data_IF_545452309498
#
_entry.id   IF_545452309498
#
_cell.length_a   1.000
_cell.length_b   1.000
_cell.length_c   1.000
_cell.angle_alpha   90.00
_cell.angle_beta   90.00
_cell.angle_gamma   90.00
#
_symmetry.space_group_name_H-M   'P 1'
#
loop_
_entity.id
_entity.type
_entity.pdbx_description
1 polymer ?
#
# COMPACT_ATOMS: atom_id res chain seq x y z
N UNK A 1 -19.91 3.44 -45.31
CA UNK A 1 -18.40 3.66 -46.05
C UNK A 1 -16.85 3.01 -44.71
N UNK A 2 -16.51 1.48 -44.83
CA UNK A 2 -15.21 1.47 -44.09
C UNK A 2 -14.03 2.65 -44.57
N UNK A 3 -13.45 3.11 -43.27
CA UNK A 3 -12.53 3.99 -43.75
C UNK A 3 -11.41 3.48 -44.04
N UNK A 4 -10.50 3.34 -45.17
CA UNK A 4 -9.83 2.90 -45.82
C UNK A 4 -8.39 3.28 -44.77
N UNK A 5 -7.70 2.05 -44.64
CA UNK A 5 -6.37 2.06 -43.41
C UNK A 5 -5.17 1.75 -44.30
N UNK A 6 -3.93 2.82 -44.01
CA UNK A 6 -2.83 2.71 -44.15
C UNK A 6 -1.82 1.67 -43.26
N UNK A 7 -1.00 1.10 -43.47
CA UNK A 7 0.49 0.72 -43.25
C UNK A 7 0.94 1.89 -42.79
N UNK A 8 1.49 1.97 -41.85
CA UNK A 8 2.33 3.42 -41.18
C UNK A 8 3.52 3.01 -40.25
N UNK A 9 4.95 3.08 -40.60
CA UNK A 9 6.00 2.82 -39.37
C UNK A 9 5.96 3.87 -38.92
N UNK A 10 5.57 3.74 -37.37
CA UNK A 10 6.02 4.85 -36.12
C UNK A 10 7.09 4.39 -35.41
N UNK A 11 7.94 5.46 -35.25
CA UNK A 11 8.88 4.91 -34.18
C UNK A 11 8.75 5.71 -33.11
N UNK A 12 8.97 5.06 -31.77
CA UNK A 12 9.15 5.44 -30.61
C UNK A 12 10.00 5.37 -29.99
N UNK A 13 10.04 6.52 -28.59
CA UNK A 13 11.52 6.00 -27.91
C UNK A 13 10.75 4.82 -26.75
N UNK A 14 11.68 3.73 -26.41
CA UNK A 14 11.13 3.08 -25.34
C UNK A 14 12.34 3.34 -24.07
N UNK A 15 11.65 2.94 -23.36
CA UNK A 15 12.48 3.16 -22.00
C UNK A 15 12.56 1.36 -21.58
N UNK A 16 13.50 1.05 -20.89
CA UNK A 16 13.65 -0.69 -20.35
C UNK A 16 13.68 -0.76 -18.69
N UNK A 17 12.84 0.14 -18.54
CA UNK A 17 13.07 0.70 -17.11
C UNK A 17 11.81 0.76 -16.76
N UNK A 18 10.72 0.40 -17.40
CA UNK A 18 9.25 0.54 -17.39
C UNK A 18 8.19 0.27 -16.70
N UNK A 19 8.59 -1.52 -16.65
CA UNK A 19 8.17 -2.72 -16.47
C UNK A 19 8.49 -3.33 -15.12
N UNK A 20 8.33 -2.45 -13.37
CA UNK A 20 7.98 -3.27 -12.74
C UNK A 20 7.78 -4.65 -12.11
N UNK A 21 8.18 -5.35 -11.89
CA UNK A 21 7.66 -6.68 -11.74
C UNK A 21 7.70 -6.47 -10.53
N UNK A 22 5.79 -7.38 -9.81
CA UNK A 22 5.23 -7.78 -8.25
C UNK A 22 6.22 -9.11 -8.33
N UNK A 23 6.52 -9.23 -7.28
CA UNK A 23 6.84 -11.01 -6.41
C UNK A 23 5.43 -11.67 -7.14
N UNK A 24 6.01 -12.55 -7.42
CA UNK A 24 5.19 -13.88 -8.26
C UNK A 24 4.44 -14.55 -6.66
N UNK A 25 3.56 -14.71 -6.14
CA UNK A 25 3.45 -15.82 -4.97
C UNK A 25 2.58 -17.00 -6.05
N UNK A 26 2.53 -18.27 -5.48
CA UNK A 26 1.48 -19.50 -5.44
C UNK A 26 0.16 -19.32 -4.75
N UNK A 27 -0.68 -19.15 -5.27
CA UNK A 27 -2.22 -19.11 -4.98
C UNK A 27 -2.06 -19.88 -3.35
N UNK A 28 -1.63 -20.73 -3.25
CA UNK A 28 -2.08 -21.73 -1.82
C UNK A 28 -1.47 -20.89 -0.76
N UNK A 29 0.11 -20.19 -1.11
CA UNK A 29 1.15 -19.64 -0.20
C UNK A 29 0.20 -17.90 -0.11
N UNK A 30 -0.61 -17.32 -0.75
CA UNK A 30 -1.29 -16.19 -0.67
C UNK A 30 -2.59 -16.78 0.65
N UNK A 31 -3.14 -17.57 0.14
CA UNK A 31 -4.39 -18.08 1.22
C UNK A 31 -3.86 -18.31 2.42
N UNK A 32 -2.51 -18.98 2.71
CA UNK A 32 -2.27 -19.02 3.85
C UNK A 32 -1.80 -17.96 4.81
N UNK A 33 -0.28 -17.21 3.99
CA UNK A 33 -0.28 -15.71 4.11
C UNK A 33 -1.31 -14.65 4.61
N UNK A 34 -2.70 -15.04 3.94
CA UNK A 34 -4.21 -13.95 4.26
C UNK A 34 -4.36 -14.92 5.89
N UNK A 35 -4.60 -15.60 5.91
CA UNK A 35 -5.22 -15.90 7.15
C UNK A 35 -4.29 -16.39 8.24
N UNK A 36 -3.15 -15.94 8.08
CA UNK A 36 -2.09 -15.48 8.93
C UNK A 36 -2.52 -14.41 9.29
N UNK A 37 -2.15 -13.34 8.36
CA UNK A 37 -2.53 -11.67 8.71
C UNK A 37 -3.51 -11.38 9.07
N UNK A 38 -5.00 -12.21 8.83
CA UNK A 38 -6.46 -11.99 9.44
C UNK A 38 -5.76 -12.69 10.96
N UNK A 39 -5.19 -13.81 11.27
CA UNK A 39 -5.24 -13.99 12.62
C UNK A 39 -4.26 -12.68 13.81
N UNK A 40 -3.55 -12.23 12.70
CA UNK A 40 -2.58 -11.19 13.00
C UNK A 40 -3.41 -10.11 14.11
N UNK A 41 -4.30 -9.57 12.88
CA UNK A 41 -5.20 -8.20 12.84
C UNK A 41 -6.51 -8.45 13.56
N UNK A 42 -6.84 -10.00 13.77
CA UNK A 42 -8.22 -10.31 14.77
C UNK A 42 -7.89 -9.24 15.98
N UNK A 43 -7.53 -9.09 16.43
CA UNK A 43 -7.32 -8.11 18.32
C UNK A 43 -7.70 -7.10 17.75
N UNK A 44 -6.89 -6.18 16.75
CA UNK A 44 -6.81 -4.70 16.67
C UNK A 44 -8.77 -4.55 16.19
N UNK A 45 -9.33 -5.70 15.57
CA UNK A 45 -10.54 -6.06 14.48
C UNK A 45 -11.92 -5.77 15.60
N UNK A 46 -11.43 -6.38 16.85
CA UNK A 46 -11.82 -6.88 17.98
C UNK A 46 -12.31 -5.67 19.01
N UNK A 47 -11.31 -4.84 19.18
CA UNK A 47 -10.72 -3.73 20.13
C UNK A 47 -11.91 -2.54 19.59
N UNK A 48 -12.00 -2.54 17.83
CA UNK A 48 -12.51 -1.65 17.11
C UNK A 48 -13.99 -2.01 17.18
N UNK A 49 -14.36 -3.28 17.36
CA UNK A 49 -15.58 -3.11 17.06
C UNK A 49 -16.52 -3.05 18.20
N UNK A 50 -15.56 -3.35 19.50
CA UNK A 50 -16.36 -3.09 20.84
C UNK A 50 -16.19 -1.51 21.58
N UNK A 51 -15.18 -0.87 21.25
CA UNK A 51 -14.65 0.49 22.16
C UNK A 51 -14.78 1.41 20.98
N UNK A 52 -14.98 1.29 19.75
CA UNK A 52 -14.69 2.06 18.78
C UNK A 52 -16.03 2.29 17.80
N UNK A 53 -16.55 3.75 18.43
CA UNK A 53 -18.27 3.84 18.13
C UNK A 53 -17.91 4.49 16.88
N UNK A 54 -18.43 3.86 16.14
CA UNK A 54 -18.52 4.09 14.77
C UNK A 54 -19.26 5.50 14.14
N UNK A 55 -18.25 6.27 13.48
CA UNK A 55 -18.74 7.65 13.43
C UNK A 55 -19.99 7.55 12.17
N UNK A 56 -21.29 7.68 13.06
CA UNK A 56 -22.51 8.47 12.53
C UNK A 56 -22.27 9.41 11.59
N UNK A 57 -21.89 9.43 10.77
CA UNK A 57 -21.67 10.75 10.12
C UNK A 57 -22.59 12.09 9.95
N UNK A 58 -22.16 13.42 9.19
CA UNK A 58 -22.90 14.30 9.53
C UNK A 58 -24.17 14.53 9.45
N UNK A 59 -24.77 13.72 8.61
CA UNK A 59 -26.83 13.81 8.53
C UNK A 59 -27.15 13.67 9.89
N UNK A 60 -26.67 11.63 10.34
CA UNK A 60 -26.85 11.40 11.62
C UNK A 60 -26.60 12.25 12.90
N UNK A 61 -25.73 13.20 12.47
CA UNK A 61 -24.97 14.10 14.10
C UNK A 61 -26.12 15.02 14.12
N UNK A 62 -26.26 15.74 12.88
CA UNK A 62 -27.59 16.93 12.72
C UNK A 62 -28.88 16.26 13.34
N UNK A 63 -29.39 15.22 13.10
CA UNK A 63 -30.62 14.38 13.10
C UNK A 63 -30.63 14.43 15.01
N UNK A 64 -29.48 13.87 15.66
CA UNK A 64 -29.50 14.40 17.08
C UNK A 64 -29.22 15.06 17.97
N UNK A 65 -28.80 16.13 16.95
CA UNK A 65 -28.87 17.51 17.52
C UNK A 65 -30.10 17.91 17.49
N UNK A 66 -31.45 17.70 16.51
CA UNK A 66 -32.46 18.20 16.67
C UNK A 66 -33.42 17.37 17.69
N UNK A 67 -33.06 16.41 18.20
CA UNK A 67 -33.47 15.43 18.53
C UNK A 67 -33.23 15.70 20.04
N UNK A 68 -32.24 16.07 20.43
CA UNK A 68 -31.67 16.32 21.81
C UNK A 68 -31.70 17.70 22.77
N UNK A 69 -32.98 18.67 22.18
CA UNK A 69 -32.95 19.01 23.21
C UNK A 69 -34.00 18.69 24.29
N UNK A 70 -34.46 17.32 24.35
CA UNK A 70 -34.40 16.56 25.32
C UNK A 70 -34.08 15.24 25.98
N UNK A 71 -32.59 15.62 26.43
CA UNK A 71 -32.17 14.32 27.65
C UNK A 71 -30.88 14.56 27.53
N UNK A 72 -30.52 15.69 28.50
CA UNK A 72 -28.96 15.66 29.10
C UNK A 72 -28.60 14.17 30.19
N UNK A 73 -28.56 13.22 29.41
CA UNK A 73 -27.80 12.04 30.23
C UNK A 73 -25.95 12.21 29.82
N UNK A 74 -25.06 12.18 30.22
CA UNK A 74 -23.29 12.45 30.12
C UNK A 74 -23.71 10.96 30.34
N UNK A 75 -23.22 10.04 29.12
CA UNK A 75 -22.49 8.84 29.12
C UNK A 75 -21.43 8.79 30.24
N UNK A 76 -21.22 8.02 31.34
CA UNK A 76 -20.18 7.86 31.81
C UNK A 76 -19.01 7.57 31.48
N UNK A 77 -17.92 8.06 31.55
CA UNK A 77 -16.48 7.64 31.07
C UNK A 77 -15.90 6.31 31.25
N UNK A 78 -16.66 4.95 30.63
CA UNK A 78 -15.85 4.22 30.55
C UNK A 78 -14.28 4.31 30.44
N UNK A 79 -13.81 3.53 31.22
CA UNK A 79 -12.17 3.20 30.51
C UNK A 79 -12.29 2.59 29.64
N UNK A 80 -11.70 2.98 28.38
CA UNK A 80 -11.61 2.42 27.25
C UNK A 80 -10.02 1.12 27.81
N UNK A 81 -10.78 0.44 27.34
CA UNK A 81 -9.44 -0.90 27.49
C UNK A 81 -7.75 -0.24 26.58
N UNK A 82 -6.68 -0.21 27.13
CA UNK A 82 -5.44 -0.32 26.21
C UNK A 82 -5.98 -0.38 24.76
N UNK A 83 -5.56 0.56 23.97
CA UNK A 83 -5.38 -0.01 22.43
C UNK A 83 -3.95 -1.64 22.36
N UNK A 84 -4.57 -2.39 21.66
CA UNK A 84 -3.21 -3.67 21.63
C UNK A 84 -1.99 -2.71 21.00
N UNK A 85 -1.14 -3.30 21.86
CA UNK A 85 0.41 -2.93 21.51
C UNK A 85 0.73 -2.89 19.93
N UNK A 86 0.14 -4.49 19.42
CA UNK A 86 -0.07 -4.48 17.68
C UNK A 86 -0.29 -3.36 17.14
N UNK A 87 -1.21 -2.38 17.60
CA UNK A 87 -1.63 -1.09 16.92
C UNK A 87 -0.43 -0.18 16.72
N UNK A 88 0.49 0.09 17.19
CA UNK A 88 1.70 0.70 17.26
C UNK A 88 2.37 0.02 16.02
N UNK A 89 2.47 -0.94 15.40
CA UNK A 89 3.13 -1.63 14.34
C UNK A 89 2.36 -1.83 13.39
N UNK A 90 1.41 -1.62 13.48
CA UNK A 90 0.44 -1.99 12.22
C UNK A 90 0.11 -0.36 11.45
N UNK A 91 0.50 0.03 10.27
CA UNK A 91 -0.36 0.76 9.47
C UNK A 91 -1.44 0.43 8.38
N UNK A 92 -2.88 0.93 8.42
CA UNK A 92 -3.58 0.41 7.23
C UNK A 92 -3.95 1.89 6.66
N UNK A 93 -4.21 1.73 5.15
CA UNK A 93 -4.42 2.54 4.19
C UNK A 93 -3.11 3.38 3.52
N UNK A 94 -3.18 3.65 2.13
CA UNK A 94 -1.95 3.66 1.07
C UNK A 94 -1.30 4.68 1.26
N UNK A 95 -1.83 5.54 2.01
CA UNK A 95 -1.70 7.12 2.54
C UNK A 95 -0.17 7.01 3.12
N UNK A 96 -0.82 6.15 4.16
CA UNK A 96 -0.08 5.98 5.41
C UNK A 96 1.53 5.35 5.05
N UNK A 97 1.19 4.18 4.61
CA UNK A 97 2.37 3.16 3.59
C UNK A 97 3.40 3.80 3.31
N UNK A 98 2.84 4.97 2.31
CA UNK A 98 3.57 5.40 1.19
C UNK A 98 4.68 6.63 1.86
N UNK A 99 3.94 7.66 2.72
CA UNK A 99 4.49 8.81 3.55
C UNK A 99 5.37 7.79 4.57
N UNK A 100 5.11 6.39 5.24
CA UNK A 100 6.54 5.84 5.97
C UNK A 100 7.19 5.25 5.01
N UNK A 101 7.07 4.94 3.49
CA UNK A 101 8.23 4.52 2.78
C UNK A 101 9.06 5.64 2.62
N UNK A 102 8.11 6.99 1.95
CA UNK A 102 9.00 8.14 1.87
C UNK A 102 10.46 8.33 3.06
N UNK A 103 9.77 8.33 4.17
CA UNK A 103 10.33 8.87 5.38
C UNK A 103 11.88 7.85 5.54
N UNK A 104 11.36 6.86 5.56
CA UNK A 104 12.43 5.48 5.23
C UNK A 104 13.35 6.17 4.26
N UNK A 105 13.53 6.04 3.01
CA UNK A 105 14.10 6.59 1.66
C UNK A 105 14.51 7.61 1.87
N UNK A 106 13.98 8.60 2.25
CA UNK A 106 15.03 9.99 2.73
C UNK A 106 15.49 10.09 3.88
N UNK A 107 15.79 8.89 5.00
CA UNK A 107 16.46 9.26 6.17
C UNK A 107 15.85 10.59 7.02
N UNK A 108 14.81 10.72 6.52
CA UNK A 108 14.16 12.15 7.45
C UNK A 108 13.68 11.59 8.72
N UNK A 109 14.30 12.35 9.55
CA UNK A 109 13.43 12.47 11.13
C UNK A 109 12.68 13.48 11.25
N UNK A 110 11.46 13.00 11.12
CA UNK A 110 10.88 14.24 11.21
C UNK A 110 10.44 14.68 12.78
N UNK A 111 11.47 15.41 13.57
CA UNK A 111 10.70 16.33 14.99
C UNK A 111 9.42 17.25 14.27
N UNK A 112 8.62 16.89 14.47
CA UNK A 112 7.27 17.88 13.91
C UNK A 112 6.53 17.44 15.56
N UNK A 113 6.86 18.97 16.21
CA UNK A 113 6.39 18.80 17.45
C UNK A 113 4.83 19.29 17.55
N UNK A 114 4.35 18.13 17.82
CA UNK A 114 2.61 19.11 18.23
C UNK A 114 2.53 18.75 20.01
N UNK A 115 2.97 19.54 20.79
CA UNK A 115 3.44 19.53 22.38
C UNK A 115 2.47 18.42 22.76
N UNK A 116 3.24 17.09 23.40
CA UNK A 116 2.89 16.84 24.44
C UNK A 116 4.06 16.23 24.75
N UNK A 117 4.12 16.21 26.49
CA UNK A 117 5.50 15.17 26.61
C UNK A 117 6.14 13.41 26.90
N UNK A 118 6.76 13.40 26.18
CA UNK A 118 7.03 11.73 26.72
C UNK A 118 7.14 10.72 25.50
N UNK A 119 7.51 10.86 24.22
CA UNK A 119 7.83 9.89 23.70
C UNK A 119 9.13 10.29 22.91
N UNK A 120 10.11 9.47 22.85
CA UNK A 120 11.32 9.60 22.47
C UNK A 120 10.85 9.16 21.20
N UNK A 121 11.93 10.08 20.30
CA UNK A 121 11.46 10.63 18.67
C UNK A 121 12.00 9.13 18.55
N UNK A 122 11.36 8.42 17.50
CA UNK A 122 12.04 6.55 17.28
C UNK A 122 11.74 7.00 16.06
N UNK A 123 13.38 6.39 15.46
CA UNK A 123 13.55 6.63 14.04
C UNK A 123 12.33 5.89 13.20
N UNK A 124 12.02 5.80 12.24
CA UNK A 124 10.73 5.59 11.14
C UNK A 124 11.37 3.96 11.27
N UNK A 125 10.78 2.91 11.77
CA UNK A 125 10.84 1.93 11.66
C UNK A 125 10.85 1.16 10.52
N UNK A 126 11.62 0.14 9.82
CA UNK A 126 10.90 -0.43 8.29
C UNK A 126 10.25 -1.03 8.52
N UNK A 127 9.45 -1.27 7.33
CA UNK A 127 8.57 -2.48 7.39
C UNK A 127 9.20 -3.67 6.83
N UNK A 128 8.50 -4.95 7.98
CA UNK A 128 9.15 -6.17 7.36
C UNK A 128 7.75 -6.80 5.95
N UNK A 129 6.61 -6.27 5.77
CA UNK A 129 5.65 -7.12 5.06
C UNK A 129 4.92 -6.06 4.69
N UNK A 130 4.53 -5.83 3.47
CA UNK A 130 3.37 -4.71 2.99
C UNK A 130 2.46 -5.56 1.99
N UNK A 131 1.26 -5.35 2.49
CA UNK A 131 0.08 -6.11 1.72
C UNK A 131 -0.48 -5.06 0.78
N UNK A 132 -1.17 -5.19 -0.18
CA UNK A 132 -1.82 -4.18 -1.22
C UNK A 132 -3.07 -4.96 -1.89
N UNK A 133 -3.68 -4.74 -1.95
CA UNK A 133 -5.19 -4.74 -2.95
C UNK A 133 -4.69 -4.64 -4.46
N UNK A 134 -4.70 -4.87 -4.95
CA UNK A 134 -4.33 -5.20 -6.82
C UNK A 134 -5.48 -4.35 -7.53
N UNK A 135 -6.48 -4.69 -7.38
CA UNK A 135 -8.01 -4.52 -7.69
C UNK A 135 -8.40 -2.73 -7.29
N UNK A 136 -8.30 -2.53 -8.26
CA UNK A 136 -8.97 -1.05 -8.35
C UNK A 136 -7.88 0.28 -8.04
N UNK A 137 -6.30 -0.13 -8.08
CA UNK A 137 -5.32 0.64 -7.81
C UNK A 137 -5.57 1.27 -9.43
N UNK A 138 -4.97 2.14 -9.73
CA UNK A 138 -4.29 2.81 -11.10
C UNK A 138 -2.99 2.08 -11.35
N UNK A 139 -2.74 1.69 -12.95
CA UNK A 139 -1.38 1.12 -13.21
C UNK A 139 -0.31 1.87 -12.71
N UNK A 140 0.02 3.34 -13.18
CA UNK A 140 0.66 3.87 -12.48
C UNK A 140 1.23 3.83 -10.58
N UNK A 141 -0.15 3.71 -10.07
CA UNK A 141 0.34 3.03 -9.12
C UNK A 141 0.95 1.98 -8.77
N UNK A 142 0.45 0.64 -9.39
CA UNK A 142 0.83 -0.80 -9.05
C UNK A 142 2.43 -0.59 -9.48
N UNK A 143 3.01 0.23 -10.77
CA UNK A 143 3.99 0.67 -11.36
C UNK A 143 4.74 1.28 -10.32
N UNK A 144 4.81 2.14 -9.38
CA UNK A 144 5.40 2.41 -8.58
C UNK A 144 5.99 2.29 -7.24
N UNK A 145 4.72 1.73 -6.63
CA UNK A 145 5.32 1.42 -5.31
C UNK A 145 6.05 0.13 -5.22
N UNK A 146 5.93 -0.61 -5.99
CA UNK A 146 7.17 -1.66 -5.58
C UNK A 146 8.75 -0.93 -6.04
N UNK A 147 8.71 -0.10 -6.80
CA UNK A 147 9.48 1.05 -6.64
C UNK A 147 10.08 1.45 -5.06
N UNK A 148 8.78 2.30 -4.35
CA UNK A 148 8.91 2.94 -3.39
C UNK A 148 9.49 1.82 -2.23
N UNK A 149 8.91 0.82 -2.34
CA UNK A 149 9.51 -0.42 -1.02
C UNK A 149 10.72 -0.80 -1.44
N UNK A 150 11.24 -1.01 -2.45
CA UNK A 150 12.77 -1.29 -2.86
C UNK A 150 13.40 -0.06 -2.36
N UNK A 151 13.69 1.07 -2.49
CA UNK A 151 14.05 1.88 -2.29
C UNK A 151 14.43 2.39 -0.60
N UNK A 152 13.11 2.50 0.17
CA UNK A 152 13.11 2.43 1.39
C UNK A 152 13.32 1.12 2.06
N UNK A 153 13.56 -0.44 1.59
CA UNK A 153 14.04 -1.65 1.67
C UNK A 153 15.75 -1.32 1.83
N UNK A 154 16.55 -0.45 1.10
CA UNK A 154 17.23 -0.14 0.72
C UNK A 154 18.18 0.43 1.82
N UNK A 155 17.33 1.71 1.94
CA UNK A 155 17.40 2.71 3.13
C UNK A 155 18.11 2.08 4.59
N UNK A 156 17.33 0.56 4.60
CA UNK A 156 17.55 -0.07 5.97
C UNK A 156 18.14 -1.20 6.25
N UNK A 157 19.97 -0.91 5.45
CA UNK A 157 20.48 -2.68 5.62
C UNK A 157 20.47 -3.44 6.76
N UNK A 158 20.22 -2.75 7.89
CA UNK A 158 20.50 -3.48 9.22
C UNK A 158 18.84 -4.62 9.34
N UNK A 159 18.00 -4.26 8.57
CA UNK A 159 16.74 -4.79 8.55
C UNK A 159 16.65 -6.37 7.30
N UNK A 160 15.71 -7.47 7.66
CA UNK A 160 15.74 -8.07 6.46
C UNK A 160 15.01 -7.49 5.19
N UNK A 161 14.80 -7.47 3.93
CA UNK A 161 14.66 -6.82 2.83
C UNK A 161 12.99 -6.81 2.94
N UNK A 162 12.01 -5.64 2.28
CA UNK A 162 10.85 -5.51 2.81
C UNK A 162 9.96 -6.73 2.16
N UNK A 163 9.26 -7.24 2.43
CA UNK A 163 8.33 -8.48 1.09
C UNK A 163 6.97 -7.34 1.24
N UNK A 164 7.03 -7.60 -0.53
CA UNK A 164 5.58 -6.65 -1.23
C UNK A 164 4.92 -7.91 -1.64
N UNK A 165 3.09 -7.72 -0.99
CA UNK A 165 2.55 -8.85 -0.96
C UNK A 165 1.57 -8.54 -1.77
N UNK A 166 1.15 -8.73 -3.07
CA UNK A 166 -0.53 -8.37 -3.38
C UNK A 166 -1.47 -9.35 -3.76
N UNK A 167 -2.52 -8.74 -2.95
CA UNK A 167 -3.84 -9.67 -2.95
C UNK A 167 -5.14 -9.13 -3.94
N UNK A 168 -5.74 -10.15 -3.97
CA UNK A 168 -7.19 -10.26 -4.82
C UNK A 168 -8.46 -9.14 -4.21
N UNK A 169 -9.53 -8.61 -4.65
CA UNK A 169 -10.47 -8.38 -3.89
C UNK A 169 -10.84 -8.71 -3.31
N UNK A 170 -11.24 -10.06 -3.37
CA UNK A 170 -12.12 -10.86 -2.15
C UNK A 170 -11.08 -10.84 -1.06
N UNK A 171 -9.68 -11.25 -1.14
CA UNK A 171 -8.83 -10.63 0.14
C UNK A 171 -8.60 -9.43 1.10
N UNK A 172 -8.86 -8.10 -0.08
CA UNK A 172 -9.51 -7.00 0.89
C UNK A 172 -10.85 -7.03 1.88
N UNK A 173 -11.88 -7.71 1.10
CA UNK A 173 -12.88 -7.72 1.28
C UNK A 173 -12.89 -8.28 3.22
N UNK A 174 -11.95 -9.35 2.88
CA UNK A 174 -11.74 -10.35 4.04
C UNK A 174 -10.84 -9.31 5.55
N UNK A 175 -9.85 -8.83 4.95
CA UNK A 175 -8.80 -7.93 5.58
C UNK A 175 -10.11 -6.75 6.34
N UNK A 176 -10.60 -6.11 5.08
CA UNK A 176 -11.51 -4.96 5.58
C UNK A 176 -12.87 -5.50 6.71
N UNK A 177 -13.42 -6.40 6.83
CA UNK A 177 -14.34 -7.50 7.88
C UNK A 177 -13.68 -7.79 9.17
N UNK A 178 -11.83 -8.24 8.97
CA UNK A 178 -11.58 -8.89 10.29
C UNK A 178 -10.95 -7.42 10.68
N UNK A 179 -10.37 -6.39 10.23
CA UNK A 179 -10.01 -5.19 10.78
C UNK A 179 -11.30 -4.13 11.94
N UNK A 180 -12.39 -4.57 10.96
CA UNK A 180 -13.49 -3.48 11.23
C UNK A 180 -13.90 -2.36 10.55
N UNK A 181 -13.02 -2.43 9.54
CA UNK A 181 -11.89 -0.68 8.77
C UNK A 181 -13.51 -0.98 7.25
N UNK A 182 -14.03 -0.14 7.08
CA UNK A 182 -14.54 0.05 5.48
C UNK A 182 -13.52 -0.12 4.16
N UNK A 183 -13.41 -1.06 3.51
CA UNK A 183 -12.29 -0.86 1.76
C UNK A 183 -11.24 -0.63 2.37
N UNK A 184 -10.15 -1.77 3.19
CA UNK A 184 -8.75 -1.62 3.24
C UNK A 184 -8.17 -2.04 2.53
N UNK A 185 -7.78 -1.09 1.50
CA UNK A 185 -6.51 -1.68 0.58
C UNK A 185 -5.48 -2.24 0.74
N UNK A 186 -5.15 -1.73 1.75
CA UNK A 186 -3.03 -2.08 2.05
C UNK A 186 -3.26 -2.00 3.76
N UNK A 187 -2.02 -2.84 3.94
CA UNK A 187 -1.62 -2.94 5.21
C UNK A 187 -0.09 -3.22 5.22
N UNK A 188 0.63 -2.36 6.12
CA UNK A 188 1.90 -2.77 6.30
C UNK A 188 2.38 -2.87 7.76
N UNK A 189 3.17 -3.92 8.00
CA UNK A 189 3.64 -4.27 9.28
C UNK A 189 4.77 -3.94 9.09
N UNK A 190 5.41 -3.31 10.57
CA UNK A 190 6.69 -3.05 11.00
C UNK A 190 7.70 -3.92 10.96
N UNK A 191 8.73 -4.05 11.43
CA UNK A 191 9.45 -4.88 12.26
C UNK A 191 9.67 -4.73 13.47
N UNK A 192 9.79 -5.89 14.31
CA UNK A 192 9.08 -5.82 16.02
C UNK A 192 8.17 -6.32 15.94
N UNK A 193 7.57 -6.15 15.01
CA UNK A 193 5.69 -6.20 15.62
C UNK A 193 5.46 -7.14 16.56
N UNK A 194 4.62 -7.73 17.41
CA UNK A 194 4.54 -8.86 18.42
C UNK A 194 3.70 -9.51 17.55
N UNK A 195 4.06 -11.05 18.13
CA UNK A 195 2.61 -11.91 17.56
C UNK A 195 2.85 -11.73 15.39
N UNK A 196 3.95 -11.09 15.15
CA UNK A 196 4.25 -11.30 13.67
C UNK A 196 5.06 -12.08 12.93
N UNK A 197 5.92 -13.11 13.92
CA UNK A 197 6.71 -13.91 13.64
C UNK A 197 6.35 -14.80 12.71
N UNK A 198 5.18 -15.15 12.95
CA UNK A 198 5.36 -16.47 12.08
C UNK A 198 4.88 -15.98 10.20
N UNK A 199 3.95 -14.98 10.61
CA UNK A 199 3.36 -14.29 9.21
C UNK A 199 4.86 -13.69 8.46
N UNK A 200 5.85 -13.12 9.28
CA UNK A 200 7.07 -12.72 8.68
C UNK A 200 7.80 -13.58 8.46
N UNK A 201 8.45 -14.82 9.02
CA UNK A 201 9.19 -15.88 8.38
C UNK A 201 8.40 -16.33 7.46
N UNK A 202 7.40 -16.70 6.96
CA UNK A 202 6.47 -17.69 6.16
C UNK A 202 6.38 -16.88 5.13
N UNK A 203 5.65 -15.53 5.07
CA UNK A 203 6.41 -14.41 3.91
C UNK A 203 8.15 -14.34 3.50
N UNK A 204 8.79 -14.48 4.47
CA UNK A 204 10.52 -14.00 3.82
C UNK A 204 10.78 -15.56 3.04
N UNK A 205 10.38 -16.45 3.03
CA UNK A 205 10.31 -17.83 2.49
C UNK A 205 9.59 -18.23 1.34
N UNK A 206 8.44 -17.60 1.28
CA UNK A 206 7.80 -17.83 -0.09
C UNK A 206 7.56 -16.74 -0.69
N UNK A 207 7.81 -15.62 -0.43
CA UNK A 207 7.68 -14.20 -1.33
C UNK A 207 8.85 -13.44 -1.48
N UNK A 208 9.48 -13.80 -3.13
CA UNK A 208 11.04 -12.92 -3.38
C UNK A 208 10.85 -11.02 -3.14
N UNK A 209 11.99 -10.81 -2.45
CA UNK A 209 12.35 -9.26 -2.26
C UNK A 209 11.89 -8.84 -3.52
N UNK A 210 11.31 -7.52 -3.86
CA UNK A 210 11.15 -6.57 -4.59
C UNK A 210 12.58 -6.42 -5.23
N UNK A 211 12.73 -6.33 -6.28
CA UNK A 211 14.29 -5.79 -7.38
C UNK A 211 13.46 -4.77 -8.19
N UNK A 212 14.41 -3.79 -8.53
CA UNK A 212 14.43 -2.87 -9.47
C UNK A 212 15.41 -2.79 -9.95
N UNK A 213 15.10 -3.41 -11.34
CA UNK A 213 16.47 -3.78 -11.94
C UNK A 213 17.01 -1.84 -12.75
N UNK A 214 16.51 -1.06 -13.13
CA UNK A 214 16.98 0.25 -13.31
C UNK A 214 17.69 0.71 -12.60
N UNK A 215 17.55 0.42 -11.10
CA UNK A 215 17.90 1.12 -9.48
C UNK A 215 19.76 0.27 -9.50
N UNK A 216 19.86 -1.19 -9.67
CA UNK A 216 20.67 -1.88 -10.06
C UNK A 216 21.72 -1.14 -10.92
N UNK A 217 21.32 -1.37 -11.96
CA UNK A 217 21.90 -0.61 -13.18
C UNK A 217 22.40 0.76 -13.09
N UNK A 218 21.75 1.69 -12.53
CA UNK A 218 21.41 2.92 -12.08
C UNK A 218 23.11 3.04 -11.36
N UNK A 219 23.40 1.91 -10.30
CA UNK A 219 24.92 1.85 -9.56
C UNK A 219 25.88 1.26 -10.23
N UNK A 220 25.37 1.10 -11.28
CA UNK A 220 27.14 0.67 -12.13
C UNK A 220 28.08 1.31 -12.74
N UNK A 221 26.70 2.99 -12.73
CA UNK A 221 27.31 4.29 -13.10
C UNK A 221 27.64 3.83 -14.80
N UNK A 222 26.85 3.49 -15.42
CA UNK A 222 27.36 3.18 -17.23
C UNK A 222 25.89 4.35 -17.78
N UNK A 223 26.51 4.31 -18.83
CA UNK A 223 25.58 5.34 -19.68
C UNK A 223 24.60 4.42 -20.49
N UNK A 224 23.48 4.31 -20.79
CA UNK A 224 22.83 3.37 -21.25
C UNK A 224 22.38 4.17 -22.79
N UNK A 225 22.37 3.74 -23.57
CA UNK A 225 21.93 4.13 -25.38
C UNK A 225 20.31 4.67 -25.56
N UNK A 226 19.63 4.68 -26.04
CA UNK A 226 18.48 5.05 -26.50
C UNK A 226 17.87 3.75 -27.01
N UNK A 227 16.72 3.15 -26.37
CA UNK A 227 16.19 2.30 -27.41
C UNK A 227 15.11 2.62 -27.91
N UNK A 228 15.45 2.86 -29.32
CA UNK A 228 14.34 2.60 -30.74
C UNK A 228 13.98 1.49 -31.00
N UNK A 229 12.03 1.90 -31.02
CA UNK A 229 10.90 0.46 -31.66
C UNK A 229 10.54 0.88 -32.44
N UNK A 230 10.16 0.30 -33.51
CA UNK A 230 9.42 0.47 -34.83
C UNK A 230 8.50 -0.33 -34.77
N UNK A 231 6.94 0.43 -35.24
CA UNK A 231 6.23 -0.65 -35.01
C UNK A 231 5.36 -0.39 -36.26
N UNK A 232 4.48 -0.85 -36.81
CA UNK A 232 3.53 -0.94 -37.83
C UNK A 232 2.36 -1.09 -37.13
N UNK A 233 1.63 0.67 -37.60
CA UNK A 233 0.38 1.13 -36.80
C UNK A 233 -0.61 1.31 -38.12
N UNK A 234 -1.59 0.99 -38.60
CA UNK A 234 -2.43 1.29 -39.41
C UNK A 234 -3.20 2.40 -38.89
N UNK A 235 -3.11 3.45 -39.85
CA UNK A 235 -3.51 4.64 -39.87
C UNK A 235 -4.90 5.48 -41.14
N UNK A 236 -5.95 5.93 -40.06
CA UNK A 236 -7.05 6.32 -41.44
C UNK A 236 -6.28 7.05 -42.64
N UNK A 237 -7.03 7.07 -43.98
CA UNK A 237 -6.35 7.61 -45.30
C UNK A 237 -7.27 9.28 -45.24
N UNK A 238 -6.44 9.81 -44.84
CA UNK A 238 -7.41 11.50 -44.98
C UNK A 238 -7.53 11.41 -46.31
N UNK A 239 -9.15 11.51 -46.42
CA UNK A 239 -9.63 12.10 -48.03
C UNK A 239 -9.41 13.41 -48.21
N UNK A 240 -8.36 13.78 -48.91
CA UNK A 240 -8.37 15.42 -49.35
C UNK A 240 -9.76 15.42 -49.21
N UNK A 241 -9.56 17.05 -48.65
CA UNK A 241 -10.85 17.96 -48.78
C UNK A 241 -10.56 18.80 -49.84
N UNK A 242 -10.58 18.29 -51.17
CA UNK A 242 -10.83 20.15 -52.04
C UNK A 242 -11.51 20.87 -51.54
N UNK A 243 -10.88 22.17 -51.23
CA UNK A 243 -11.94 23.51 -50.98
C UNK A 243 -12.27 23.51 -52.38
#
# INVERSE_FOLDING_TARGET
>A
MAAQLRKKLVYSVDTPFSATQWPEIVPEDQDVILELLCSLLSPLGQHRQRHVKPSEGKRAAKRKRKEGRMASKEPAKSERPPVPELASFVDVGLTSITRNLERLATGQQTSEASGDNNTMASLPTPYSVVFVARSGQSSAFNCQLPQMVAVASKSSPTAPPTRLVGYSKPCAEKLSACLGIPRVSSVGVRVGAPMSRALVEYVQQHVSPVRVAWLEQAEEAMYRPTQLKIYEKMVPVKKGGKA
#
